data_IF_646004264992
#
_entry.id   IF_646004264992
#
_cell.length_a   1.000
_cell.length_b   1.000
_cell.length_c   1.000
_cell.angle_alpha   90.00
_cell.angle_beta   90.00
_cell.angle_gamma   90.00
#
_symmetry.space_group_name_H-M   'P 1'
#
loop_
_entity.id
_entity.type
_entity.pdbx_description
1 polymer ?
#
# COMPACT_ATOMS: atom_id res chain seq x y z
N UNK A 1 -16.02 53.99 -22.82
CA UNK A 1 -15.43 53.23 -22.27
C UNK A 1 -15.78 51.85 -21.31
N UNK A 2 -16.87 51.97 -21.18
CA UNK A 2 -17.81 50.50 -20.56
C UNK A 2 -17.70 49.39 -21.33
N UNK A 3 -18.02 49.65 -22.54
CA UNK A 3 -18.56 48.52 -23.56
C UNK A 3 -17.48 47.60 -24.25
N UNK A 4 -16.65 48.27 -24.49
CA UNK A 4 -14.83 47.71 -24.56
C UNK A 4 -14.16 46.23 -23.75
N UNK A 5 -14.67 46.59 -22.49
CA UNK A 5 -13.98 45.69 -21.35
C UNK A 5 -15.29 44.49 -21.68
N UNK A 6 -16.54 44.59 -21.79
CA UNK A 6 -17.44 43.24 -21.81
C UNK A 6 -17.49 42.47 -22.77
N UNK A 7 -16.56 42.46 -24.18
CA UNK A 7 -16.55 41.95 -25.27
C UNK A 7 -15.41 41.23 -25.11
N UNK A 8 -14.27 41.49 -24.27
CA UNK A 8 -12.78 41.18 -23.96
C UNK A 8 -12.80 40.04 -22.99
N UNK A 9 -13.86 40.29 -22.16
CA UNK A 9 -14.13 39.39 -20.93
C UNK A 9 -15.27 37.85 -21.54
N UNK A 10 -15.54 37.99 -22.67
CA UNK A 10 -17.01 36.65 -23.22
C UNK A 10 -15.63 36.32 -24.03
N UNK A 11 -15.22 37.02 -25.00
CA UNK A 11 -14.19 36.20 -25.72
C UNK A 11 -13.07 35.52 -25.21
N UNK A 12 -12.66 35.83 -23.87
CA UNK A 12 -11.82 34.92 -22.90
C UNK A 12 -12.19 33.63 -22.52
N UNK A 13 -13.89 33.57 -22.37
CA UNK A 13 -14.60 32.71 -21.56
C UNK A 13 -15.10 31.66 -22.72
N UNK A 14 -15.05 32.29 -23.98
CA UNK A 14 -15.63 31.49 -25.08
C UNK A 14 -14.16 29.96 -25.22
N UNK A 15 -13.04 30.84 -25.39
CA UNK A 15 -11.74 30.51 -25.47
C UNK A 15 -11.61 29.38 -24.40
N UNK A 16 -11.79 29.53 -23.43
CA UNK A 16 -11.34 28.78 -22.29
C UNK A 16 -12.87 27.45 -22.13
N UNK A 17 -13.77 27.90 -22.96
CA UNK A 17 -14.80 26.45 -22.47
C UNK A 17 -14.45 25.88 -24.12
N UNK A 18 -13.56 26.84 -25.13
CA UNK A 18 -13.69 25.82 -26.23
C UNK A 18 -12.13 25.21 -26.19
N UNK A 19 -11.21 25.40 -25.08
CA UNK A 19 -10.03 24.76 -24.81
C UNK A 19 -10.54 23.71 -24.30
N UNK A 20 -11.57 23.46 -23.28
CA UNK A 20 -11.77 22.70 -22.19
C UNK A 20 -12.57 21.96 -23.67
N UNK A 21 -14.04 22.04 -24.46
CA UNK A 21 -14.40 20.81 -25.33
C UNK A 21 -12.98 20.69 -26.25
N UNK A 22 -12.74 21.20 -27.09
CA UNK A 22 -11.29 20.73 -27.72
C UNK A 22 -10.50 19.70 -26.92
N UNK A 23 -10.12 19.34 -25.85
CA UNK A 23 -9.31 18.37 -24.76
C UNK A 23 -10.06 17.53 -24.56
N UNK A 24 -11.49 17.84 -24.14
CA UNK A 24 -12.46 16.99 -23.71
C UNK A 24 -12.79 15.67 -25.20
N UNK A 25 -12.72 16.21 -26.02
CA UNK A 25 -13.12 15.77 -27.68
C UNK A 25 -11.54 15.06 -28.20
N UNK A 26 -10.18 15.53 -27.84
CA UNK A 26 -8.97 14.87 -27.95
C UNK A 26 -9.01 13.62 -26.98
N UNK A 27 -9.26 13.92 -25.71
CA UNK A 27 -9.93 12.91 -24.58
C UNK A 27 -10.76 11.59 -25.15
N UNK A 28 -11.34 12.02 -25.52
CA UNK A 28 -12.80 11.17 -25.74
C UNK A 28 -12.04 10.44 -26.87
N UNK A 29 -10.98 10.34 -27.66
CA UNK A 29 -10.51 9.63 -29.18
C UNK A 29 -9.16 9.40 -28.58
N UNK A 30 -8.78 9.41 -27.41
CA UNK A 30 -7.69 8.14 -26.86
C UNK A 30 -8.31 7.13 -26.48
N UNK A 31 -8.59 5.84 -27.18
CA UNK A 31 -8.80 4.96 -26.94
C UNK A 31 -7.43 4.39 -26.14
N UNK A 32 -7.90 3.35 -24.56
CA UNK A 32 -7.03 2.59 -24.01
C UNK A 32 -6.61 1.35 -24.99
N UNK A 33 -5.16 1.41 -24.80
CA UNK A 33 -4.79 0.46 -25.95
C UNK A 33 -4.54 -1.24 -25.12
N UNK A 34 -5.59 -1.32 -24.34
CA UNK A 34 -5.85 -2.15 -23.57
C UNK A 34 -7.38 -2.41 -23.33
N UNK A 35 -8.16 -3.57 -23.02
CA UNK A 35 -9.61 -3.76 -22.64
C UNK A 35 -9.14 -3.36 -20.50
N UNK A 36 -9.54 -2.73 -20.16
CA UNK A 36 -10.13 -2.68 -18.52
C UNK A 36 -10.19 -4.51 -18.20
N UNK A 37 -9.44 -4.24 -16.83
CA UNK A 37 -9.56 -5.54 -15.88
C UNK A 37 -10.84 -4.96 -15.06
N UNK A 38 -11.58 -5.78 -15.09
CA UNK A 38 -13.53 -5.90 -14.29
C UNK A 38 -13.75 -7.19 -13.77
N UNK A 39 -13.67 -6.72 -12.46
CA UNK A 39 -14.33 -8.08 -11.52
C UNK A 39 -15.49 -7.57 -11.39
N UNK A 40 -16.31 -8.51 -12.10
CA UNK A 40 -17.77 -8.49 -11.73
C UNK A 40 -18.12 -9.00 -10.35
N UNK A 41 -19.44 -8.52 -9.53
CA UNK A 41 -19.98 -9.94 -8.51
C UNK A 41 -20.18 -10.68 -8.91
N UNK A 42 -19.53 -11.33 -7.68
CA UNK A 42 -19.37 -12.87 -7.79
C UNK A 42 -20.58 -13.55 -7.35
N UNK A 43 -21.30 -14.56 -8.29
CA UNK A 43 -22.33 -15.07 -7.76
C UNK A 43 -22.19 -16.78 -7.56
N UNK A 44 -22.71 -17.14 -6.77
CA UNK A 44 -22.22 -18.45 -6.03
C UNK A 44 -21.29 -18.75 -5.03
N UNK A 45 -20.91 -19.72 -4.55
CA UNK A 45 -20.21 -20.45 -3.57
C UNK A 45 -18.73 -19.60 -4.07
N UNK A 46 -17.27 -19.81 -3.18
CA UNK A 46 -16.13 -20.12 -3.89
C UNK A 46 -15.45 -20.76 -4.79
N UNK A 47 -15.18 -21.20 -5.69
CA UNK A 47 -13.86 -22.65 -5.87
C UNK A 47 -13.90 -23.22 -5.02
N UNK A 48 -13.65 -24.47 -5.07
CA UNK A 48 -13.02 -25.60 -4.45
C UNK A 48 -11.68 -24.82 -4.00
N UNK A 49 -11.48 -25.59 -3.31
CA UNK A 49 -9.48 -25.34 -3.00
C UNK A 49 -8.91 -26.52 -3.96
N UNK A 50 -7.42 -25.76 -4.12
CA UNK A 50 -6.87 -26.44 -5.00
C UNK A 50 -6.04 -27.63 -4.33
N UNK A 51 -5.37 -28.78 -4.68
CA UNK A 51 -5.10 -29.70 -4.06
C UNK A 51 -3.40 -29.05 -3.28
N UNK A 52 -2.66 -28.58 -3.81
CA UNK A 52 -1.95 -27.53 -3.06
C UNK A 52 -2.07 -26.82 -2.10
N UNK A 53 -3.37 -25.79 -2.28
CA UNK A 53 -3.78 -24.82 -0.97
C UNK A 53 -4.39 -26.17 -0.06
N UNK A 54 -4.75 -27.61 0.05
CA UNK A 54 -5.05 -28.09 0.58
C UNK A 54 -3.78 -29.07 1.90
N UNK A 55 -2.55 -28.74 0.84
CA UNK A 55 -1.28 -29.54 1.35
C UNK A 55 -1.01 -28.34 2.08
N UNK A 56 -0.57 -26.79 1.36
CA UNK A 56 -0.50 -25.95 2.80
C UNK A 56 -1.92 -25.88 4.10
N UNK A 57 -2.71 -26.41 3.99
CA UNK A 57 -3.76 -26.20 5.21
C UNK A 57 -2.93 -27.29 6.23
N UNK A 58 -2.74 -28.21 5.42
CA UNK A 58 -2.05 -29.26 6.11
C UNK A 58 -0.77 -28.82 6.50
N UNK A 59 0.19 -28.92 6.36
CA UNK A 59 1.43 -28.27 6.73
C UNK A 59 1.09 -27.41 7.67
N UNK A 60 0.62 -26.63 7.05
CA UNK A 60 -0.01 -25.18 8.71
C UNK A 60 -0.30 -25.73 9.98
N UNK A 61 -1.26 -26.80 9.82
CA UNK A 61 -1.92 -27.49 10.91
C UNK A 61 -0.74 -28.30 11.41
N UNK A 62 -0.12 -29.45 10.70
CA UNK A 62 1.52 -30.19 11.09
C UNK A 62 2.10 -28.58 12.17
N UNK A 63 2.68 -27.77 11.42
CA UNK A 63 3.44 -27.10 11.91
C UNK A 63 2.99 -25.87 13.33
N UNK A 64 1.73 -25.64 13.48
CA UNK A 64 1.21 -25.31 13.83
C UNK A 64 1.20 -23.65 13.69
N UNK A 65 1.63 -23.04 12.12
CA UNK A 65 2.16 -22.58 12.14
C UNK A 65 0.48 -21.36 11.64
N UNK A 66 1.10 -20.36 11.87
CA UNK A 66 0.27 -18.64 11.15
C UNK A 66 0.78 -18.01 9.99
N UNK A 67 -0.21 -18.20 9.23
CA UNK A 67 -0.48 -17.68 7.43
C UNK A 67 -0.49 -16.26 7.67
N UNK A 68 0.46 -15.08 7.53
CA UNK A 68 -0.23 -13.49 7.57
C UNK A 68 0.19 -13.33 6.17
N UNK A 69 -0.92 -13.01 5.76
CA UNK A 69 -0.39 -12.29 4.07
C UNK A 69 -1.26 -10.55 3.45
N UNK A 70 0.26 -10.43 2.94
CA UNK A 70 -0.69 -8.97 2.43
C UNK A 70 -1.77 -8.61 1.76
N UNK A 71 -2.92 -7.79 1.61
CA UNK A 71 -3.48 -7.21 1.26
C UNK A 71 -3.62 -7.79 -0.88
N UNK A 72 -1.81 -7.50 -0.81
CA UNK A 72 -1.51 -7.57 -2.24
C UNK A 72 -0.72 -8.83 -2.73
N UNK A 73 -0.91 -9.78 -1.75
CA UNK A 73 -1.05 -11.25 -2.32
C UNK A 73 -2.01 -11.97 -3.42
N UNK A 74 -1.28 -13.00 -4.27
CA UNK A 74 -2.63 -13.78 -5.14
C UNK A 74 -3.64 -14.38 -4.46
N UNK A 75 -4.57 -14.38 -5.25
CA UNK A 75 -6.03 -15.35 -4.93
C UNK A 75 -5.49 -15.98 -3.58
N UNK A 76 -4.67 -16.81 -4.80
CA UNK A 76 -4.38 -18.55 -3.93
C UNK A 76 -3.82 -18.34 -2.33
N UNK A 77 -3.14 -17.46 -2.13
CA UNK A 77 -2.25 -17.39 -1.01
C UNK A 77 -3.26 -16.91 -0.09
N UNK A 78 -4.09 -15.70 -0.29
CA UNK A 78 -4.88 -15.04 0.66
C UNK A 78 -6.43 -16.37 0.79
N UNK A 79 -6.31 -17.26 0.23
CA UNK A 79 -7.65 -18.17 0.52
C UNK A 79 -6.78 -19.27 1.51
N UNK A 80 -5.57 -19.04 1.60
CA UNK A 80 -4.84 -20.26 2.73
C UNK A 80 -4.39 -19.30 3.80
N UNK A 81 -4.39 -18.21 3.84
CA UNK A 81 -3.89 -17.41 5.07
C UNK A 81 -5.01 -16.98 6.59
N UNK A 82 -4.12 -17.45 7.52
CA UNK A 82 -5.17 -17.06 8.97
C UNK A 82 -5.58 -15.54 8.82
N UNK A 83 -5.11 -14.23 8.45
CA UNK A 83 -5.16 -13.40 8.38
C UNK A 83 -4.87 -12.62 6.89
N UNK A 84 -5.40 -11.81 6.23
CA UNK A 84 -5.41 -10.94 5.00
C UNK A 84 -5.30 -9.50 5.18
N UNK A 85 -4.23 -8.70 5.50
CA UNK A 85 -4.33 -7.65 6.17
C UNK A 85 -3.59 -6.11 5.35
N UNK A 86 -3.53 -5.34 6.10
CA UNK A 86 -1.78 -3.91 5.72
C UNK A 86 -1.14 -4.58 6.63
N UNK A 87 -0.09 -3.74 6.60
CA UNK A 87 1.19 -3.64 7.56
C UNK A 87 0.89 -3.47 9.06
N UNK A 88 -0.02 -2.64 8.89
CA UNK A 88 -0.41 -2.17 10.42
C UNK A 88 -0.97 -3.73 11.41
N UNK A 89 -2.11 -4.16 10.56
CA UNK A 89 -2.82 -5.43 11.27
C UNK A 89 -2.12 -6.17 11.03
N UNK A 90 -1.01 -6.56 10.69
CA UNK A 90 -0.35 -7.56 10.14
C UNK A 90 0.30 -7.97 11.42
N UNK A 91 0.76 -6.29 11.94
CA UNK A 91 2.17 -6.22 12.90
C UNK A 91 1.48 -6.40 14.28
N UNK A 92 -0.19 -5.81 14.17
CA UNK A 92 -0.83 -6.80 15.43
C UNK A 92 -0.83 -8.07 15.51
N UNK A 93 -1.03 -8.15 14.53
CA UNK A 93 -1.88 -10.04 14.51
C UNK A 93 -0.15 -10.95 14.57
N UNK A 94 0.76 -10.61 14.37
CA UNK A 94 2.27 -11.29 14.41
C UNK A 94 2.88 -10.90 15.94
N UNK A 95 2.52 -9.65 16.85
CA UNK A 95 2.71 -9.29 17.67
C UNK A 95 1.90 -10.14 18.95
N UNK A 96 0.59 -10.42 18.26
CA UNK A 96 -0.05 -11.21 19.50
C UNK A 96 -0.24 -12.97 19.28
N UNK A 97 0.56 -13.27 18.57
CA UNK A 97 0.64 -14.77 17.80
C UNK A 97 0.78 -16.06 18.78
N UNK A 98 0.24 -16.60 19.05
CA UNK A 98 0.61 -17.92 19.82
C UNK A 98 0.49 -18.53 19.23
N UNK A 99 2.00 -19.12 18.30
CA UNK A 99 1.84 -20.53 17.33
C UNK A 99 3.54 -20.41 17.70
N UNK A 100 3.79 -21.89 16.96
CA UNK A 100 4.85 -22.32 16.44
C UNK A 100 5.83 -21.44 15.71
N UNK A 101 5.51 -20.84 14.45
CA UNK A 101 6.23 -20.35 13.50
C UNK A 101 4.96 -19.26 13.21
N UNK A 102 5.72 -18.23 12.57
CA UNK A 102 4.87 -17.55 11.34
C UNK A 102 5.06 -17.64 10.26
N UNK A 103 4.61 -17.78 9.41
CA UNK A 103 4.75 -17.51 7.48
C UNK A 103 4.40 -16.33 7.22
N UNK A 104 4.94 -15.07 6.59
CA UNK A 104 4.50 -14.00 6.19
C UNK A 104 4.74 -14.10 5.00
N UNK A 105 3.24 -14.01 3.98
CA UNK A 105 3.61 -13.48 2.75
C UNK A 105 3.63 -12.00 2.29
N UNK A 106 4.68 -11.89 2.30
CA UNK A 106 4.61 -10.31 2.03
C UNK A 106 6.02 -10.02 1.31
N UNK A 107 6.63 -8.86 1.74
CA UNK A 107 7.99 -8.64 1.33
C UNK A 107 8.81 -8.65 2.56
N UNK A 108 10.59 -8.80 2.49
CA UNK A 108 11.10 -8.81 3.26
C UNK A 108 10.79 -7.94 4.31
N UNK A 109 10.93 -6.63 4.39
CA UNK A 109 10.80 -5.69 5.49
C UNK A 109 9.78 -5.79 6.51
N UNK A 110 8.29 -6.28 5.96
CA UNK A 110 7.13 -6.62 6.64
C UNK A 110 7.71 -7.99 7.79
N UNK A 111 8.08 -9.47 6.94
CA UNK A 111 8.72 -10.13 7.55
C UNK A 111 10.13 -9.77 8.86
N UNK A 112 10.89 -9.19 8.81
CA UNK A 112 11.40 -8.15 9.80
C UNK A 112 10.37 -7.63 10.68
N UNK A 113 9.54 -6.96 10.12
CA UNK A 113 8.95 -6.23 11.56
C UNK A 113 8.07 -7.61 12.52
N UNK A 114 7.77 -8.48 11.39
CA UNK A 114 7.19 -10.01 12.49
C UNK A 114 8.16 -10.05 13.25
N UNK A 115 9.26 -10.45 12.95
CA UNK A 115 10.57 -11.14 13.72
C UNK A 115 10.72 -10.35 15.00
N UNK A 116 10.95 -8.73 14.50
CA UNK A 116 11.41 -7.96 15.60
C UNK A 116 10.28 -7.89 16.78
N UNK A 117 9.20 -7.96 16.54
CA UNK A 117 7.96 -8.39 17.73
C UNK A 117 7.94 -9.51 17.99
N UNK A 118 8.62 -10.64 17.52
CA UNK A 118 8.51 -11.90 17.98
C UNK A 118 9.99 -12.47 17.52
N UNK A 119 10.98 -12.32 18.87
CA UNK A 119 12.07 -12.70 18.46
C UNK A 119 12.45 -14.29 19.07
N UNK A 120 11.51 -15.03 19.48
CA UNK A 120 12.12 -15.91 19.96
C UNK A 120 11.05 -17.42 18.79
N UNK A 121 9.88 -17.22 17.73
CA UNK A 121 9.82 -17.84 16.92
C UNK A 121 10.63 -17.30 15.46
N UNK A 122 10.50 -18.73 14.78
CA UNK A 122 10.80 -18.54 13.39
C UNK A 122 9.72 -17.82 12.79
N UNK A 123 10.21 -16.58 11.74
CA UNK A 123 9.49 -16.08 10.93
C UNK A 123 9.99 -16.52 9.28
N UNK A 124 8.99 -17.18 9.01
CA UNK A 124 9.29 -17.44 7.26
C UNK A 124 8.89 -16.73 6.38
N UNK A 125 9.20 -16.67 5.15
CA UNK A 125 9.23 -15.95 3.99
C UNK A 125 9.21 -16.53 2.55
N UNK A 126 8.37 -17.09 2.50
CA UNK A 126 8.14 -17.85 1.11
C UNK A 126 9.22 -17.25 -0.18
N UNK A 127 9.49 -16.50 -0.16
CA UNK A 127 11.07 -16.05 -0.99
C UNK A 127 11.74 -14.89 -0.57
N UNK A 128 12.83 -15.09 -0.02
CA UNK A 128 13.38 -14.25 0.50
C UNK A 128 14.19 -12.95 -0.06
N UNK A 129 14.13 -13.39 -1.75
CA UNK A 129 14.26 -11.84 -2.63
C UNK A 129 12.98 -10.99 -2.84
N UNK A 130 11.94 -11.31 -2.58
CA UNK A 130 11.05 -10.60 -2.26
C UNK A 130 11.02 -8.95 -1.57
N UNK A 131 11.48 -8.21 -2.12
CA UNK A 131 12.40 -6.97 -1.71
C UNK A 131 11.21 -5.44 -1.77
N UNK A 132 11.71 -4.29 -1.72
CA UNK A 132 10.79 -3.50 -1.91
C UNK A 132 11.54 -2.08 -2.37
N UNK A 133 10.95 -1.05 -3.35
CA UNK A 133 11.86 -0.18 -4.16
C UNK A 133 11.86 0.85 -3.27
N UNK A 134 11.06 0.97 -2.05
CA UNK A 134 10.69 2.19 -0.98
C UNK A 134 11.92 1.65 -0.11
N UNK A 135 11.85 0.76 0.48
CA UNK A 135 12.99 -0.20 1.64
C UNK A 135 14.47 0.38 1.16
N UNK A 136 14.60 0.14 -0.12
CA UNK A 136 16.07 0.06 -0.90
C UNK A 136 16.38 2.14 -1.13
N UNK A 137 15.26 2.47 -1.17
CA UNK A 137 15.41 3.64 -1.43
C UNK A 137 15.85 4.80 -0.21
N UNK A 138 15.88 3.80 0.81
CA UNK A 138 16.68 4.43 2.30
C UNK A 138 17.33 3.57 2.83
N UNK A 139 18.30 3.67 2.23
CA UNK A 139 19.94 2.81 2.98
C UNK A 139 20.30 3.54 4.39
N UNK A 140 20.17 2.87 5.26
CA UNK A 140 20.10 3.14 6.74
C UNK A 140 21.59 4.16 7.09
N UNK A 141 22.82 3.70 6.10
CA UNK A 141 23.86 4.62 6.66
C UNK A 141 23.44 6.18 5.74
N UNK A 142 23.06 6.35 4.92
CA UNK A 142 22.61 7.74 4.64
C UNK A 142 21.51 8.41 5.59
N UNK A 143 20.84 7.54 6.32
CA UNK A 143 19.59 7.90 7.15
C UNK A 143 20.53 8.35 8.54
N UNK A 144 21.33 7.52 9.34
CA UNK A 144 22.32 7.94 10.22
C UNK A 144 23.30 9.32 9.74
N UNK A 145 24.28 9.30 8.59
CA UNK A 145 25.02 10.33 7.82
C UNK A 145 23.62 11.96 8.41
N UNK A 146 22.65 11.74 7.96
CA UNK A 146 21.62 12.72 8.24
C UNK A 146 21.16 13.15 9.51
N UNK A 147 20.75 12.10 10.15
CA UNK A 147 20.67 12.12 11.34
C UNK A 147 21.95 13.10 12.18
N UNK A 148 23.27 12.60 12.19
CA UNK A 148 23.97 12.87 12.77
C UNK A 148 24.27 14.54 12.14
N UNK A 149 24.10 15.39 10.69
CA UNK A 149 24.11 16.33 10.55
C UNK A 149 23.11 17.41 11.07
N UNK A 150 21.52 16.42 11.15
CA UNK A 150 20.73 17.12 11.55
C UNK A 150 19.98 16.58 13.32
N UNK A 151 21.01 16.91 14.65
CA UNK A 151 20.46 16.12 15.88
C UNK A 151 19.02 16.42 16.51
N UNK A 152 18.55 17.56 15.74
CA UNK A 152 17.43 17.56 16.40
C UNK A 152 15.96 17.32 15.94
N UNK A 153 16.37 16.64 14.53
CA UNK A 153 15.79 15.87 13.79
C UNK A 153 14.75 14.48 14.44
N UNK A 154 13.24 14.55 14.52
CA UNK A 154 12.37 13.59 14.55
C UNK A 154 12.09 12.69 13.35
N UNK A 155 12.49 11.53 13.21
CA UNK A 155 12.45 10.63 12.17
C UNK A 155 11.35 9.77 12.41
N UNK A 156 10.35 10.15 11.20
CA UNK A 156 9.17 9.16 11.34
C UNK A 156 9.20 8.74 10.37
N UNK A 157 9.56 6.83 10.62
CA UNK A 157 9.33 6.06 9.42
C UNK A 157 8.48 5.50 9.12
N UNK A 158 7.43 5.37 7.87
CA UNK A 158 7.26 4.51 7.28
C UNK A 158 7.70 3.00 6.58
N UNK A 159 6.18 2.02 7.40
CA UNK A 159 7.12 1.02 7.73
C UNK A 159 7.77 -0.13 6.76
N UNK A 160 7.64 0.70 5.38
CA UNK A 160 8.32 -0.11 4.09
C UNK A 160 9.98 0.32 4.21
N UNK A 161 10.43 0.13 5.17
CA UNK A 161 11.53 0.70 5.65
C UNK A 161 12.48 -0.61 6.46
N UNK A 162 13.72 -1.18 5.86
CA UNK A 162 14.72 -2.20 6.63
C UNK A 162 14.63 -2.02 8.31
N UNK A 163 15.32 -3.25 8.33
CA UNK A 163 15.26 -3.13 10.06
C UNK A 163 16.55 -2.30 10.78
N UNK A 164 17.09 -2.06 9.99
CA UNK A 164 18.47 -0.75 10.54
C UNK A 164 17.79 0.50 10.35
N UNK A 165 16.57 1.00 9.47
CA UNK A 165 16.44 2.12 9.07
C UNK A 165 15.47 2.41 10.44
N UNK A 166 14.33 0.89 10.50
CA UNK A 166 13.54 1.01 11.81
C UNK A 166 14.77 1.44 13.28
N UNK A 167 15.71 1.11 13.23
CA UNK A 167 16.47 1.21 14.28
C UNK A 167 16.77 2.50 14.74
N UNK A 168 17.11 3.32 13.48
CA UNK A 168 17.47 4.66 13.46
C UNK A 168 16.33 5.75 13.70
N UNK A 169 15.12 5.50 13.57
CA UNK A 169 13.95 5.80 13.39
C UNK A 169 13.45 6.20 14.91
N UNK A 170 12.52 7.61 15.56
CA UNK A 170 12.14 7.74 17.06
C UNK A 170 10.62 7.07 16.52
N UNK A 171 10.02 6.46 15.83
CA UNK A 171 8.91 6.30 15.72
C UNK A 171 8.35 5.06 14.12
N UNK A 172 8.02 4.30 13.99
CA UNK A 172 6.79 4.07 12.65
C UNK A 172 5.70 4.18 12.53
N UNK A 173 5.35 4.69 11.11
CA UNK A 173 4.06 4.45 10.79
C UNK A 173 3.75 3.86 9.46
N UNK A 174 2.35 3.76 9.05
CA UNK A 174 1.95 2.61 8.17
C UNK A 174 1.06 3.72 7.47
N UNK A 175 0.13 3.37 6.20
CA UNK A 175 -0.34 4.42 5.41
C UNK A 175 -1.46 4.73 6.10
N UNK A 176 -2.21 3.83 7.37
CA UNK A 176 -3.54 3.94 7.98
C UNK A 176 -3.18 4.53 9.31
N UNK A 177 -2.17 5.11 9.50
CA UNK A 177 -2.02 5.60 11.32
C UNK A 177 -0.87 6.83 10.54
N UNK A 178 -0.39 7.21 9.75
CA UNK A 178 0.45 8.33 9.26
C UNK A 178 0.05 9.43 9.75
N UNK A 179 -1.26 9.71 9.80
CA UNK A 179 -1.51 10.93 10.39
C UNK A 179 -1.92 11.40 11.79
N UNK A 180 -2.32 10.26 12.64
CA UNK A 180 -2.47 10.38 13.79
C UNK A 180 -0.99 10.41 14.17
N UNK A 181 0.08 9.35 14.09
CA UNK A 181 1.35 9.41 14.25
C UNK A 181 2.17 10.76 14.12
N UNK A 182 1.89 11.73 13.03
CA UNK A 182 2.19 12.69 12.95
C UNK A 182 2.13 13.79 13.68
N UNK A 183 0.67 13.79 14.11
CA UNK A 183 0.18 14.59 14.75
C UNK A 183 0.35 14.53 16.62
N UNK A 184 1.03 13.09 16.86
CA UNK A 184 1.82 12.95 18.27
C UNK A 184 2.85 13.21 18.39
N UNK A 185 3.73 13.64 17.52
CA UNK A 185 5.44 14.24 17.49
C UNK A 185 5.47 15.62 17.86
N UNK A 186 6.11 16.12 19.30
CA UNK A 186 5.72 17.26 19.51
C UNK A 186 6.39 18.54 18.53
N UNK A 187 5.22 19.54 18.81
CA UNK A 187 5.12 21.12 17.98
C UNK A 187 6.70 21.31 17.69
N UNK A 188 7.30 21.15 18.21
CA UNK A 188 8.63 22.12 18.72
C UNK A 188 10.19 21.33 17.79
N UNK A 189 9.67 20.15 17.24
CA UNK A 189 10.82 19.21 16.48
C UNK A 189 10.47 19.22 14.85
N UNK A 190 11.43 19.68 14.29
CA UNK A 190 11.82 19.01 13.11
C UNK A 190 11.17 17.48 12.50
N UNK A 191 10.29 17.43 11.67
CA UNK A 191 10.00 16.29 11.03
C UNK A 191 11.34 15.94 9.77
N UNK A 192 11.64 14.60 9.71
CA UNK A 192 11.97 13.65 8.48
C UNK A 192 10.87 12.69 8.36
N UNK A 193 10.27 12.43 7.01
CA UNK A 193 9.63 11.73 7.15
C UNK A 193 10.34 11.03 5.72
N UNK A 194 10.44 9.42 6.06
CA UNK A 194 10.84 8.24 5.40
C UNK A 194 9.96 7.31 5.15
N UNK A 195 10.65 6.55 4.09
CA UNK A 195 10.72 6.52 2.78
C UNK A 195 10.29 7.18 1.37
N UNK A 196 9.14 6.92 1.50
CA UNK A 196 8.15 7.88 0.74
C UNK A 196 7.29 9.21 1.10
N UNK A 197 8.05 10.14 -0.40
CA UNK A 197 7.63 11.17 -0.62
C UNK A 197 6.08 11.51 -0.70
N UNK A 198 5.48 10.72 -1.25
CA UNK A 198 4.24 10.49 -2.09
C UNK A 198 3.21 10.74 -0.90
N UNK A 199 3.58 9.54 0.03
CA UNK A 199 2.80 9.85 1.24
C UNK A 199 2.76 10.59 2.51
N UNK A 200 4.34 10.99 2.61
CA UNK A 200 4.96 12.14 3.92
C UNK A 200 4.01 13.59 3.24
N UNK A 201 3.89 13.90 1.98
CA UNK A 201 3.07 14.86 1.10
C UNK A 201 1.74 15.25 1.52
N UNK A 202 1.20 13.57 1.59
CA UNK A 202 -0.36 13.48 1.86
C UNK A 202 -0.43 13.90 3.07
N UNK A 203 0.44 13.67 4.07
CA UNK A 203 0.34 13.64 5.26
C UNK A 203 0.81 14.55 5.80
N UNK A 204 1.43 15.39 5.40
CA UNK A 204 2.29 16.81 5.52
C UNK A 204 0.96 17.92 5.54
N UNK A 205 -0.06 17.27 4.17
CA UNK A 205 -1.45 18.52 3.38
C UNK A 205 -2.18 18.15 4.52
N UNK A 206 -2.89 16.68 4.91
CA UNK A 206 -3.70 16.38 5.58
C UNK A 206 -3.64 17.04 7.79
N UNK A 207 -1.97 16.75 7.68
CA UNK A 207 -2.27 17.50 8.86
C UNK A 207 -1.80 19.07 9.52
N UNK A 208 -1.36 19.58 8.30
CA UNK A 208 -0.55 20.81 8.13
C UNK A 208 0.43 21.41 8.92
N UNK A 209 1.39 19.76 9.47
CA UNK A 209 2.55 19.51 9.48
C UNK A 209 3.79 19.84 8.50
N UNK A 210 4.78 20.80 8.66
CA UNK A 210 5.45 20.91 7.46
C UNK A 210 6.43 19.75 8.13
N UNK A 211 7.43 19.17 7.06
CA UNK A 211 8.23 18.10 7.32
C UNK A 211 9.17 17.83 5.84
N UNK A 212 10.28 17.53 6.46
CA UNK A 212 11.40 17.26 5.23
C UNK A 212 10.85 15.84 4.64
N UNK A 213 10.82 15.60 3.40
CA UNK A 213 10.54 14.42 2.76
C UNK A 213 11.84 13.61 2.11
N UNK A 214 12.24 12.46 2.38
CA UNK A 214 13.27 11.94 1.82
C UNK A 214 12.37 11.68 0.28
N UNK A 215 13.48 11.57 -0.64
CA UNK A 215 13.30 11.63 -2.31
C UNK A 215 12.56 10.42 -2.83
N UNK A 216 12.25 9.47 -1.54
CA UNK A 216 11.48 7.65 -2.04
C UNK A 216 10.41 7.38 -2.63
N UNK A 217 10.02 6.75 -3.43
CA UNK A 217 8.67 6.24 -3.71
C UNK A 217 8.40 4.78 -4.04
N UNK A 218 7.22 4.30 -3.84
CA UNK A 218 6.55 3.10 -4.51
C UNK A 218 6.64 2.90 -5.95
N UNK A 219 7.29 2.11 -6.59
CA UNK A 219 7.72 2.23 -8.04
C UNK A 219 6.17 1.50 -8.81
N UNK A 220 5.20 0.97 -8.11
CA UNK A 220 4.18 0.36 -8.39
C UNK A 220 2.81 1.83 -8.45
N UNK A 221 2.89 2.22 -7.68
CA UNK A 221 1.85 3.20 -7.46
C UNK A 221 2.55 4.75 -7.75
N UNK A 222 3.46 5.19 -8.80
CA UNK A 222 4.16 6.16 -9.18
C UNK A 222 3.77 5.75 -10.65
N UNK A 223 3.30 4.56 -10.99
CA UNK A 223 3.09 4.17 -12.54
C UNK A 223 1.17 4.33 -13.20
N UNK A 224 0.69 4.70 -12.03
CA UNK A 224 -0.35 5.26 -11.78
C UNK A 224 -0.27 6.53 -12.89
N UNK A 225 -0.97 7.27 -13.90
CA UNK A 225 -1.16 8.27 -14.28
C UNK A 225 -2.88 8.83 -14.35
N UNK A 226 -2.69 10.25 -14.05
CA UNK A 226 -4.27 10.78 -14.18
C UNK A 226 -5.21 10.40 -15.32
N UNK A 227 -4.03 10.01 -16.83
CA UNK A 227 -4.72 10.59 -17.85
C UNK A 227 -5.39 8.73 -17.92
N UNK A 228 -4.59 8.01 -17.40
CA UNK A 228 -5.03 6.64 -17.50
C UNK A 228 -6.46 6.37 -17.02
N UNK A 229 -6.37 7.08 -15.54
CA UNK A 229 -7.84 6.88 -14.75
C UNK A 229 -9.14 8.00 -15.32
N UNK A 230 -8.56 8.92 -16.11
CA UNK A 230 -9.54 9.96 -16.60
C UNK A 230 -9.66 9.18 -17.86
N UNK A 231 -9.67 8.39 -18.66
CA UNK A 231 -9.97 7.39 -19.97
C UNK A 231 -10.77 6.60 -19.48
N UNK A 232 -10.14 5.70 -18.18
CA UNK A 232 -10.91 4.78 -17.74
C UNK A 232 -12.56 5.15 -17.03
N UNK A 233 -12.17 6.17 -16.64
CA UNK A 233 -13.75 7.33 -15.77
C UNK A 233 -14.86 7.49 -17.22
N UNK A 234 -13.98 7.77 -18.24
CA UNK A 234 -15.07 8.22 -19.28
C UNK A 234 -15.70 6.61 -19.79
N UNK A 235 -15.11 5.41 -20.04
CA UNK A 235 -15.60 4.13 -19.72
C UNK A 235 -16.51 3.66 -18.84
N UNK A 236 -16.33 4.16 -17.23
CA UNK A 236 -17.15 4.09 -16.27
C UNK A 236 -17.63 5.42 -15.88
N UNK A 237 -18.78 6.52 -16.11
CA UNK A 237 -18.85 7.31 -15.44
C UNK A 237 -19.02 7.40 -14.26
N UNK A 238 -20.06 6.44 -14.06
CA UNK A 238 -20.79 5.98 -12.69
C UNK A 238 -19.86 5.36 -11.39
N UNK A 239 -18.14 4.86 -11.83
CA UNK A 239 -17.39 4.77 -11.13
C UNK A 239 -16.96 5.97 -10.17
N UNK A 240 -16.92 5.12 -8.94
CA UNK A 240 -16.08 6.00 -7.96
C UNK A 240 -14.54 5.68 -8.23
N UNK A 241 -13.29 6.51 -7.69
CA UNK A 241 -11.92 6.07 -7.44
C UNK A 241 -11.78 6.62 -6.55
N UNK A 242 -11.09 5.33 -5.77
CA UNK A 242 -10.35 4.92 -4.33
C UNK A 242 -8.93 5.02 -4.84
N UNK A 243 -7.68 5.72 -4.17
CA UNK A 243 -6.56 5.60 -4.36
C UNK A 243 -5.82 5.61 -3.23
N UNK A 244 -4.63 4.98 -3.14
CA UNK A 244 -3.54 4.77 -2.08
C UNK A 244 -2.59 6.29 -1.82
N UNK A 245 -2.66 6.59 -0.80
CA UNK A 245 -1.59 7.78 -0.62
C UNK A 245 0.01 8.01 -1.27
N UNK A 246 0.46 6.64 -1.86
CA UNK A 246 1.62 6.39 -2.22
C UNK A 246 1.65 6.75 -3.67
N UNK A 247 0.54 7.09 -4.38
CA UNK A 247 0.18 7.25 -5.59
C UNK A 247 0.93 8.83 -5.77
N UNK A 248 1.29 9.62 -6.69
CA UNK A 248 1.07 11.09 -7.20
C UNK A 248 0.50 11.85 -6.57
N UNK A 249 0.24 12.95 -6.31
CA UNK A 249 -0.55 14.46 -5.98
C UNK A 249 -1.40 14.32 -7.22
N UNK A 250 -0.66 14.59 -8.56
CA UNK A 250 -2.63 14.51 -9.58
C UNK A 250 -3.28 13.08 -9.41
N UNK A 251 -3.35 12.26 -9.17
CA UNK A 251 -3.85 11.05 -8.95
C UNK A 251 -4.41 11.09 -7.55
N UNK A 252 -4.16 11.30 -6.60
CA UNK A 252 -4.85 11.67 -5.65
C UNK A 252 -5.77 13.18 -5.71
N UNK A 253 -5.28 13.76 -6.55
CA UNK A 253 -6.73 15.02 -6.44
C UNK A 253 -7.48 14.98 -7.32
N UNK A 254 -7.17 13.33 -8.27
CA UNK A 254 -8.29 13.33 -9.29
C UNK A 254 -9.26 11.77 -8.49
N UNK A 255 -8.60 11.38 -7.63
CA UNK A 255 -9.69 10.30 -6.75
C UNK A 255 -10.75 11.24 -5.36
N UNK A 256 -11.87 10.25 -5.70
CA UNK A 256 -13.02 10.15 -4.65
C UNK A 256 -12.32 9.68 -3.50
N UNK A 257 -11.48 9.50 -3.24
CA UNK A 257 -11.55 8.70 -1.51
C UNK A 257 -9.83 8.76 -1.68
N UNK A 258 -9.23 8.95 -0.94
CA UNK A 258 -7.16 9.00 -0.45
C UNK A 258 -7.14 8.19 0.75
N UNK A 259 -6.80 6.67 0.56
CA UNK A 259 -6.29 5.92 1.98
C UNK A 259 -6.11 5.27 1.92
N UNK A 260 -5.66 4.35 3.37
CA UNK A 260 -4.94 3.15 3.27
C UNK A 260 -5.62 1.96 2.56
N UNK A 261 -5.09 0.35 2.23
CA UNK A 261 -5.48 -0.48 1.88
C UNK A 261 -6.80 -1.19 2.61
N UNK A 262 -7.19 -1.22 4.41
CA UNK A 262 -7.87 -1.17 5.23
C UNK A 262 -9.15 -0.39 5.53
N UNK A 263 -9.08 1.03 5.11
CA UNK A 263 -9.93 1.82 4.79
C UNK A 263 -10.40 2.13 3.86
N UNK A 264 -9.52 1.29 2.30
CA UNK A 264 -10.50 1.13 1.27
C UNK A 264 -11.75 0.38 1.64
N UNK A 265 -11.51 -1.01 2.21
CA UNK A 265 -12.59 -1.96 2.47
C UNK A 265 -13.51 -1.46 2.90
N UNK A 266 -13.55 0.04 4.10
CA UNK A 266 -14.55 0.37 4.53
C UNK A 266 -15.52 1.57 3.70
N UNK A 267 -14.56 2.45 2.72
CA UNK A 267 -15.22 3.24 1.90
C UNK A 267 -15.93 2.44 0.87
N UNK A 268 -15.17 1.45 0.11
CA UNK A 268 -15.93 1.17 -0.71
C UNK A 268 -16.84 0.10 -0.65
N UNK A 269 -17.66 -0.39 1.06
CA UNK A 269 -18.58 -1.23 1.01
C UNK A 269 -19.44 -0.16 1.77
N UNK A 270 -19.60 1.13 2.15
CA UNK A 270 -20.57 2.09 2.95
C UNK A 270 -20.81 3.12 1.37
N UNK A 271 -20.12 3.05 0.73
CA UNK A 271 -20.47 3.70 -0.69
C UNK A 271 -21.62 3.82 -1.70
N UNK A 272 -22.65 4.36 -2.32
CA UNK A 272 -23.15 4.36 -2.86
C UNK A 272 -23.48 3.30 -4.12
N UNK A 273 -21.86 3.77 -4.75
CA UNK A 273 -21.38 3.09 -6.01
C UNK A 273 -21.31 1.75 -6.17
N UNK A 274 -22.20 1.29 -7.34
CA UNK A 274 -21.87 -0.16 -7.57
C UNK A 274 -20.66 -0.12 -8.03
N UNK A 275 -19.66 0.58 -8.75
CA UNK A 275 -18.59 0.56 -9.26
C UNK A 275 -17.65 1.07 -8.94
N UNK A 276 -16.48 0.73 -8.56
CA UNK A 276 -15.41 1.13 -8.35
C UNK A 276 -13.81 1.23 -8.28
N UNK A 277 -13.17 2.28 -9.03
CA UNK A 277 -11.91 2.09 -9.92
C UNK A 277 -10.65 2.02 -8.86
N UNK A 278 -10.41 0.71 -8.40
CA UNK A 278 -9.41 1.09 -7.22
C UNK A 278 -7.68 1.04 -8.08
N UNK A 279 -7.22 2.43 -7.46
CA UNK A 279 -6.13 2.91 -7.48
C UNK A 279 -4.84 2.54 -6.88
N UNK A 280 -5.22 1.13 -6.49
CA UNK A 280 -3.64 0.31 -5.43
C UNK A 280 -3.33 -0.80 -6.37
N UNK A 281 -2.39 -1.34 -5.80
CA UNK A 281 -1.78 -3.12 -6.61
C UNK A 281 -3.01 -3.97 -6.57
N UNK A 282 -3.19 -4.52 -7.78
CA UNK A 282 -4.77 -5.21 -8.06
C UNK A 282 -4.70 -6.51 -6.99
N UNK A 283 -3.50 -7.05 -6.43
CA UNK A 283 -4.23 -8.11 -5.32
C UNK A 283 -5.28 -7.65 -3.91
N UNK A 284 -4.87 -6.68 -4.06
CA UNK A 284 -6.16 -5.79 -3.08
C UNK A 284 -7.48 -6.06 -3.85
N UNK A 285 -7.99 -6.05 -5.43
CA UNK A 285 -9.40 -6.41 -5.78
C UNK A 285 -10.01 -7.78 -4.91
N UNK A 286 -9.04 -9.08 -4.88
CA UNK A 286 -9.25 -10.42 -4.60
C UNK A 286 -9.87 -10.34 -3.28
N UNK A 287 -9.13 -9.43 -1.52
CA UNK A 287 -9.81 -9.37 -0.52
C UNK A 287 -11.40 -8.56 -0.94
N UNK A 288 -11.49 -7.30 -1.70
CA UNK A 288 -12.64 -6.43 -1.82
C UNK A 288 -13.45 -7.66 -2.42
N UNK A 289 -13.60 -8.48 -3.38
CA UNK A 289 -14.28 -9.36 -4.04
C UNK A 289 -15.19 -10.13 -2.95
N UNK A 290 -14.22 -10.60 -2.29
CA UNK A 290 -14.31 -11.73 -1.18
C UNK A 290 -15.36 -10.76 -0.05
N UNK A 291 -15.08 -9.85 0.43
CA UNK A 291 -15.56 -9.15 1.47
C UNK A 291 -17.00 -7.75 0.84
N UNK A 292 -16.79 -7.96 -0.13
CA UNK A 292 -18.18 -6.98 -0.70
C UNK A 292 -18.44 -7.80 -2.26
N UNK A 293 -18.62 -8.59 -2.14
CA UNK A 293 -19.13 -9.70 -3.48
C UNK A 293 -19.83 -9.22 -4.55
N UNK A 294 -21.12 -8.40 -4.10
CA UNK A 294 -21.71 -7.46 -4.70
C UNK A 294 -21.92 -6.27 -5.56
N UNK A 295 -20.27 -5.97 -5.22
CA UNK A 295 -20.30 -5.31 -6.39
C UNK A 295 -18.90 -4.93 -7.21
N UNK A 296 -19.32 -4.25 -8.29
CA UNK A 296 -17.63 -4.47 -9.52
C UNK A 296 -16.41 -3.48 -9.21
N UNK A 297 -15.22 -4.49 -8.80
CA UNK A 297 -14.60 -3.50 -9.04
C UNK A 297 -13.82 -3.44 -10.24
N UNK A 298 -12.57 -2.30 -10.42
CA UNK A 298 -12.38 -2.54 -11.72
C UNK A 298 -10.52 -1.79 -11.19
N UNK A 299 -9.63 -2.75 -11.95
CA UNK A 299 -8.35 -2.39 -11.60
C UNK A 299 -7.42 -0.54 -11.96
N UNK A 300 -7.51 -0.13 -11.30
CA UNK A 300 -6.54 0.97 -11.60
C UNK A 300 -5.60 0.59 -13.02
N UNK A 301 -5.61 1.71 -13.75
CA UNK A 301 -4.73 1.18 -14.66
C UNK A 301 -3.21 2.00 -15.33
N UNK A 302 -2.56 1.31 -15.41
CA UNK A 302 -1.13 2.46 -16.10
C UNK A 302 -1.45 2.69 -17.64
N UNK A 303 -0.63 3.92 -17.92
CA UNK A 303 -0.45 4.02 -19.12
C UNK A 303 -0.13 2.68 -20.22
N UNK A 304 -0.01 1.68 -19.93
CA UNK A 304 0.38 0.87 -20.66
C UNK A 304 0.15 -0.71 -20.65
N UNK A 305 -1.02 -0.90 -19.61
CA UNK A 305 -1.28 -2.18 -18.42
C UNK A 305 -2.75 -1.87 -18.09
N UNK A 306 -3.45 -2.63 -18.39
CA UNK A 306 -5.19 -2.71 -17.77
C UNK A 306 -4.90 -2.80 -16.22
N UNK A 307 -3.89 -2.99 -15.26
CA UNK A 307 -3.79 -3.41 -13.96
C UNK A 307 -2.38 -3.45 -13.92
N UNK A 308 -1.34 -3.25 -12.46
CA UNK A 308 -1.11 -2.60 -11.82
C UNK A 308 -0.47 -3.59 -10.45
N UNK A 309 0.85 -4.52 -10.57
CA UNK A 309 1.01 -5.49 -9.69
C UNK A 309 2.60 -5.58 -9.32
N UNK A 310 2.95 -5.48 -7.97
CA UNK A 310 3.74 -5.33 -7.63
C UNK A 310 4.74 -7.31 -7.57
N UNK A 311 5.73 -6.62 -8.75
CA UNK A 311 6.34 -7.37 -8.47
C UNK A 311 7.06 -8.83 -7.11
N UNK A 312 7.52 -7.81 -6.89
CA UNK A 312 8.08 -8.39 -5.21
C UNK A 312 7.09 -9.18 -4.66
N UNK A 313 5.32 -8.59 -4.12
CA UNK A 313 4.48 -9.39 -3.80
C UNK A 313 4.08 -10.72 -4.60
N UNK A 314 4.52 -10.61 -6.08
CA UNK A 314 3.87 -11.78 -6.96
C UNK A 314 5.06 -12.62 -6.61
N UNK A 315 6.33 -12.95 -6.24
CA UNK A 315 7.35 -13.23 -6.32
C UNK A 315 7.11 -14.75 -5.16
N UNK A 316 6.36 -14.54 -3.85
CA UNK A 316 5.59 -15.27 -3.65
C UNK A 316 4.05 -15.71 -4.08
N UNK A 317 4.76 -17.78 -4.12
CA UNK A 317 3.77 -18.62 -5.09
C UNK A 317 3.09 -19.45 -4.22
N UNK A 318 1.88 -19.99 -4.41
CA UNK A 318 1.08 -20.99 -3.58
C UNK A 318 2.60 -22.34 -3.40
N UNK A 319 3.31 -22.53 -4.09
CA UNK A 319 4.03 -23.59 -4.50
C UNK A 319 5.28 -23.01 -3.05
N UNK A 320 5.82 -21.81 -3.16
CA UNK A 320 7.15 -21.53 -2.43
C UNK A 320 6.19 -21.82 -1.10
N UNK A 321 5.25 -20.91 -1.23
CA UNK A 321 5.10 -21.44 0.31
C UNK A 321 4.34 -22.28 1.45
N UNK A 322 3.92 -23.34 0.21
CA UNK A 322 4.34 -25.06 0.57
C UNK A 322 5.55 -25.68 0.69
N UNK A 323 6.09 -25.12 0.16
CA UNK A 323 7.78 -25.76 0.05
C UNK A 323 7.98 -24.92 1.65
N UNK A 324 8.02 -23.79 1.94
CA UNK A 324 8.87 -22.72 2.98
C UNK A 324 7.64 -23.63 4.30
N UNK A 325 6.18 -24.08 4.14
CA UNK A 325 6.47 -24.90 5.32
C UNK A 325 6.73 -26.07 5.33
N UNK A 326 6.75 -26.85 4.35
CA UNK A 326 7.70 -28.26 4.56
C UNK A 326 8.55 -28.36 5.45
N UNK A 327 9.97 -27.57 4.67
CA UNK A 327 11.19 -27.29 4.97
C UNK A 327 11.63 -26.08 6.40
N UNK A 328 10.70 -25.41 6.48
CA UNK A 328 10.57 -24.53 7.63
C UNK A 328 11.71 -23.26 7.64
N UNK A 329 12.16 -23.27 5.82
CA UNK A 329 12.98 -22.19 5.64
C UNK A 329 12.21 -21.78 3.96
N UNK A 330 12.79 -19.95 3.65
CA UNK A 330 13.76 -19.22 4.26
C UNK A 330 13.48 -18.77 5.92
N UNK A 331 14.03 -18.51 6.48
CA UNK A 331 13.84 -17.97 8.07
C UNK A 331 14.37 -16.78 7.76
N UNK A 332 13.46 -15.42 8.39
CA UNK A 332 14.06 -13.85 8.64
C UNK A 332 14.91 -14.20 9.96
N UNK A 333 16.53 -13.64 9.58
CA UNK A 333 17.33 -13.46 10.88
C UNK A 333 17.91 -12.14 10.88
N UNK A 334 18.47 -11.26 11.84
CA UNK A 334 18.81 -10.02 12.16
C UNK A 334 20.12 -10.23 13.25
N UNK A 335 20.99 -8.87 13.32
CA UNK A 335 21.91 -9.03 14.46
C UNK A 335 20.77 -8.11 15.74
N UNK A 336 21.25 -9.00 16.68
CA UNK A 336 19.99 -8.90 18.05
C UNK A 336 20.01 -7.49 18.64
N UNK A 337 21.19 -6.63 17.81
CA UNK A 337 20.96 -5.38 18.70
C UNK A 337 20.39 -3.99 17.37
N UNK A 338 20.72 -4.81 16.65
CA UNK A 338 19.22 -4.53 15.50
C UNK A 338 17.62 -4.24 15.71
N UNK A 339 18.04 -5.64 15.70
CA UNK A 339 15.99 -5.91 16.64
C UNK A 339 16.06 -5.31 17.77
N UNK A 340 16.89 -5.32 18.36
CA UNK A 340 16.50 -4.60 20.04
C UNK A 340 16.17 -2.64 19.65
N UNK A 341 17.02 -2.18 18.89
CA UNK A 341 16.89 -1.18 18.34
C UNK A 341 15.59 -0.49 17.78
N UNK A 342 15.55 -1.38 16.81
CA UNK A 342 14.12 -1.40 15.89
C UNK A 342 12.65 -1.52 16.50
N UNK A 343 13.03 -2.57 17.94
CA UNK A 343 11.68 -2.47 18.47
C UNK A 343 10.87 -1.32 19.34
N UNK A 344 11.59 -0.54 19.79
CA UNK A 344 11.15 0.78 20.41
C UNK A 344 10.49 1.46 19.44
N UNK A 345 10.67 2.12 18.15
CA UNK A 345 9.55 2.95 17.11
C UNK A 345 8.50 1.92 17.12
N UNK A 346 9.16 0.89 16.43
CA UNK A 346 7.55 -0.25 16.38
C UNK A 346 6.91 -0.42 17.40
N UNK A 347 6.65 -0.51 18.60
CA UNK A 347 6.18 -0.78 20.16
C UNK A 347 5.64 1.07 19.94
N UNK A 348 6.46 1.76 19.89
CA UNK A 348 5.60 3.41 19.98
C UNK A 348 4.50 3.46 18.79
N UNK A 349 4.71 2.88 17.25
CA UNK A 349 3.60 3.17 16.44
C UNK A 349 2.33 2.39 16.93
N UNK A 350 2.84 1.22 17.47
CA UNK A 350 1.55 0.26 17.82
C UNK A 350 0.40 0.48 19.13
N UNK A 351 1.66 1.31 20.07
CA UNK A 351 0.98 2.15 21.04
C UNK A 351 -0.30 3.20 20.92
N UNK A 352 0.60 4.33 20.08
CA UNK A 352 -0.14 5.36 19.30
C UNK A 352 -1.30 5.24 18.07
N UNK A 353 -1.30 3.92 17.50
CA UNK A 353 -2.11 3.69 16.93
C UNK A 353 -3.49 3.39 17.61
N UNK A 354 -3.60 3.04 18.89
CA UNK A 354 -4.62 2.82 20.07
C UNK A 354 -5.23 4.22 20.18
#
# INVERSE_FOLDING_TARGET
MQTLYRIRLLDFVADALDFRSSNLNAMANATLNYEPMVFTPKQGDEAPLTAIQEEVLTLKKERKALILAHNYQIDAIQRVADYVGDSLGLAYKAEQADTNCIVFCGVHFMAETAKIVNPNKPVLLPEIDAGCSLSDSCPAEKLAAYKEAHPNVYVVAYINCSAAVKALSDVICTSGNAMKIVGKVPADRDILFVPDQNLGQWVSKQTGRAMQLWPGSCYAHVLFTQQAIERLKLKFPDALVVAHPECTETVRDNADEVCSTEKMIGFCRDCEADKIIVVTETGMIHRLQREIPNKTFIAGPTDTCACNDCRYMKMNTIEKLRDCLRDMSPQIEMPEDIRLQAYAPIKRMLEWSK
#
